data_IF_455632729711
#
_entry.id   IF_455632729711
#
_cell.length_a   1.000
_cell.length_b   1.000
_cell.length_c   1.000
_cell.angle_alpha   90.00
_cell.angle_beta   90.00
_cell.angle_gamma   90.00
#
_symmetry.space_group_name_H-M   'P 1'
#
loop_
_entity.id
_entity.type
_entity.pdbx_description
1 polymer ?
#
# COMPACT_ATOMS: atom_id res chain seq x y z
N UNK A 1 18.41 20.45 -9.46
CA UNK A 1 17.10 19.07 -9.63
C UNK A 1 16.12 20.11 -8.45
N UNK A 2 14.92 19.91 -9.73
CA UNK A 2 13.64 20.03 -9.15
C UNK A 2 12.46 19.62 -9.48
N UNK A 3 11.83 19.35 -8.63
CA UNK A 3 10.20 18.62 -8.44
C UNK A 3 9.09 19.50 -8.23
N UNK A 4 8.46 18.64 -8.81
CA UNK A 4 7.11 19.32 -9.08
C UNK A 4 6.19 18.52 -8.69
N UNK A 5 4.41 18.69 -8.31
CA UNK A 5 3.81 17.31 -7.46
C UNK A 5 2.77 18.23 -7.77
N UNK A 6 1.36 17.52 -8.88
CA UNK A 6 0.34 18.00 -9.19
C UNK A 6 -0.70 16.96 -8.01
N UNK A 7 -1.91 17.49 -7.73
CA UNK A 7 -2.20 16.92 -6.55
C UNK A 7 -4.19 16.69 -6.76
N UNK A 8 -4.43 15.98 -6.57
CA UNK A 8 -6.07 15.55 -7.18
C UNK A 8 -6.46 14.81 -5.92
N UNK A 9 -7.63 15.23 -5.71
CA UNK A 9 -8.85 14.41 -4.52
C UNK A 9 -8.43 12.56 -5.04
N UNK A 10 -8.77 11.79 -4.53
CA UNK A 10 -9.71 10.66 -4.25
C UNK A 10 -10.50 10.90 -5.01
N UNK A 11 -11.13 10.09 -5.92
CA UNK A 11 -10.68 9.02 -6.88
C UNK A 11 -9.69 9.38 -8.31
N UNK A 12 -9.31 10.52 -8.27
CA UNK A 12 -8.52 11.44 -9.34
C UNK A 12 -7.11 10.66 -8.94
N UNK A 13 -6.02 10.87 -9.98
CA UNK A 13 -4.78 10.50 -9.94
C UNK A 13 -3.48 11.76 -10.00
N UNK A 14 -3.21 11.70 -8.46
CA UNK A 14 -2.13 12.55 -8.55
C UNK A 14 -0.53 12.08 -9.24
N UNK A 15 0.21 12.93 -10.05
CA UNK A 15 1.34 12.99 -9.86
C UNK A 15 2.27 14.03 -9.76
N UNK A 16 4.09 12.99 -10.16
CA UNK A 16 5.23 14.25 -9.76
C UNK A 16 5.45 14.32 -11.38
N UNK A 17 6.56 15.36 -11.56
CA UNK A 17 7.42 15.59 -12.40
C UNK A 17 8.60 16.31 -12.06
N UNK A 18 9.97 15.88 -12.62
CA UNK A 18 11.50 16.45 -11.63
C UNK A 18 11.79 17.22 -13.24
N UNK A 19 12.92 17.96 -12.91
CA UNK A 19 13.78 19.09 -13.81
C UNK A 19 14.71 18.68 -13.27
N UNK A 20 16.28 18.15 -14.18
CA UNK A 20 17.47 18.01 -13.96
C UNK A 20 18.11 18.92 -14.87
N UNK A 21 18.54 20.12 -14.99
CA UNK A 21 19.48 21.32 -15.38
C UNK A 21 20.42 20.75 -15.75
N UNK A 22 21.10 20.85 -17.02
CA UNK A 22 22.34 20.36 -17.06
C UNK A 22 22.36 18.73 -18.05
N UNK A 23 21.38 17.97 -17.75
CA UNK A 23 21.33 16.71 -17.99
C UNK A 23 20.18 16.45 -19.54
N UNK A 24 21.17 15.87 -20.13
CA UNK A 24 20.46 15.11 -21.83
C UNK A 24 19.48 14.15 -21.29
N UNK A 25 18.51 14.11 -21.82
CA UNK A 25 17.48 13.27 -22.13
C UNK A 25 17.91 11.90 -22.07
N UNK A 26 19.19 11.64 -22.38
CA UNK A 26 19.34 10.40 -22.90
C UNK A 26 19.98 9.89 -21.35
N UNK A 27 20.28 10.40 -20.42
CA UNK A 27 20.68 10.40 -19.15
C UNK A 27 19.98 9.79 -18.51
N UNK A 28 18.51 9.62 -18.86
CA UNK A 28 17.20 9.06 -18.40
C UNK A 28 17.30 7.75 -19.15
N UNK A 29 16.67 6.53 -18.30
CA UNK A 29 16.50 5.20 -18.92
C UNK A 29 15.05 5.34 -19.07
N UNK A 30 14.37 4.81 -19.91
CA UNK A 30 12.87 5.53 -21.13
C UNK A 30 12.55 3.90 -20.14
N UNK A 31 13.19 3.05 -19.94
CA UNK A 31 12.22 1.58 -19.12
C UNK A 31 12.57 1.60 -18.12
N UNK A 32 13.43 2.61 -16.56
CA UNK A 32 13.46 2.84 -15.56
C UNK A 32 12.93 4.03 -15.12
N UNK A 33 11.76 4.35 -15.28
CA UNK A 33 10.83 5.50 -15.04
C UNK A 33 10.92 6.05 -13.60
N UNK A 34 10.70 7.27 -13.30
CA UNK A 34 10.66 7.96 -11.99
C UNK A 34 9.98 7.32 -11.25
N UNK A 35 10.35 6.49 -9.99
CA UNK A 35 9.42 5.99 -8.91
C UNK A 35 9.04 6.27 -7.56
N UNK A 36 7.88 7.14 -7.35
CA UNK A 36 7.30 7.07 -5.92
C UNK A 36 7.94 5.93 -5.01
N UNK A 37 8.56 5.78 -4.31
CA UNK A 37 8.92 5.13 -2.93
C UNK A 37 7.82 4.96 -1.97
N UNK A 38 7.96 5.81 -1.35
CA UNK A 38 7.21 6.04 0.10
C UNK A 38 6.86 7.72 0.00
N UNK A 39 5.43 7.90 1.03
CA UNK A 39 5.44 9.60 1.65
C UNK A 39 4.81 9.31 3.18
N UNK A 40 5.20 10.39 4.02
CA UNK A 40 4.37 10.08 5.18
C UNK A 40 4.62 11.41 5.34
N UNK A 41 3.37 12.46 5.91
CA UNK A 41 3.58 13.99 6.52
C UNK A 41 4.40 15.03 5.26
N UNK A 42 5.23 15.33 5.64
CA UNK A 42 5.49 16.27 4.61
C UNK A 42 6.33 16.00 3.53
N UNK A 43 7.13 14.79 3.81
CA UNK A 43 7.85 13.95 3.52
C UNK A 43 7.78 13.13 2.08
N UNK A 44 8.74 13.13 1.13
CA UNK A 44 8.24 11.98 -0.73
C UNK A 44 9.75 11.68 -0.49
N UNK A 45 9.55 10.43 -0.83
CA UNK A 45 10.69 9.51 -1.38
C UNK A 45 10.39 9.39 -2.56
N UNK A 46 11.63 9.83 -3.29
CA UNK A 46 11.14 8.91 -4.88
C UNK A 46 12.79 8.41 -5.28
N UNK A 47 12.49 7.47 -6.25
CA UNK A 47 13.90 6.84 -7.04
C UNK A 47 13.91 7.31 -8.57
N UNK A 48 15.32 8.21 -8.84
CA UNK A 48 15.36 8.34 -10.16
C UNK A 48 16.50 7.44 -10.43
N UNK A 49 16.84 6.56 -11.92
CA UNK A 49 17.63 6.57 -12.29
C UNK A 49 18.53 7.32 -13.60
N UNK A 50 19.78 7.78 -13.26
CA UNK A 50 20.62 8.77 -13.80
C UNK A 50 21.66 7.91 -14.68
N UNK A 51 21.73 7.67 -15.82
CA UNK A 51 23.03 6.56 -16.36
C UNK A 51 23.71 5.58 -15.98
N UNK A 52 21.91 4.79 -15.49
CA UNK A 52 22.34 3.57 -15.45
C UNK A 52 21.83 3.17 -13.63
N UNK A 53 22.58 4.49 -12.77
CA UNK A 53 22.48 4.28 -11.66
C UNK A 53 21.04 4.61 -10.96
N UNK A 54 20.49 3.77 -9.99
CA UNK A 54 19.14 4.10 -9.22
C UNK A 54 19.75 5.32 -7.71
N UNK A 55 19.11 6.14 -7.91
CA UNK A 55 19.59 7.85 -6.94
C UNK A 55 18.14 8.10 -6.15
N UNK A 56 18.36 7.80 -5.18
CA UNK A 56 16.91 7.99 -3.97
C UNK A 56 16.83 9.43 -3.39
N UNK A 57 16.13 10.29 -3.31
CA UNK A 57 15.56 11.52 -3.05
C UNK A 57 14.50 11.86 -2.12
N UNK A 58 15.00 12.26 -0.86
CA UNK A 58 13.94 12.96 -0.35
C UNK A 58 13.26 14.39 -0.59
N UNK A 59 12.22 14.54 -0.87
CA UNK A 59 11.60 15.92 -1.06
C UNK A 59 10.89 16.16 0.59
N UNK A 60 10.94 17.50 1.16
CA UNK A 60 10.08 17.64 1.97
C UNK A 60 9.79 19.02 1.78
N UNK A 61 7.90 19.11 1.55
CA UNK A 61 6.97 19.77 1.46
C UNK A 61 6.84 21.08 2.59
N UNK A 62 7.46 22.12 2.42
CA UNK A 62 6.81 23.19 2.89
C UNK A 62 6.51 24.60 2.38
N UNK A 63 5.80 25.78 3.04
CA UNK A 63 5.90 26.56 2.33
C UNK A 63 6.73 27.32 1.35
N UNK A 64 6.67 28.01 0.55
CA UNK A 64 7.64 28.88 -0.28
C UNK A 64 8.90 29.34 -0.29
N UNK A 65 9.98 28.60 -0.49
CA UNK A 65 11.39 29.04 0.03
C UNK A 65 11.52 28.36 0.64
N UNK A 66 10.90 27.45 1.23
CA UNK A 66 11.45 26.42 2.86
C UNK A 66 11.58 24.95 2.44
N UNK A 67 10.92 24.93 0.70
CA UNK A 67 11.23 23.31 0.60
C UNK A 67 12.90 22.95 0.42
N UNK A 68 13.23 21.67 0.72
CA UNK A 68 14.24 20.94 0.38
C UNK A 68 14.56 19.76 -0.61
N UNK A 69 15.00 19.42 -1.03
CA UNK A 69 15.33 18.27 -1.90
C UNK A 69 16.78 17.71 -1.18
N UNK A 70 16.50 16.39 -1.03
CA UNK A 70 17.74 15.86 -0.64
C UNK A 70 18.21 14.59 -0.94
N UNK A 71 19.32 14.83 -1.55
CA UNK A 71 19.55 13.17 -1.93
C UNK A 71 20.25 12.26 -0.58
N UNK A 72 19.71 10.89 -0.45
CA UNK A 72 19.79 10.33 0.29
C UNK A 72 21.18 9.64 0.14
N UNK A 73 22.03 9.29 0.88
CA UNK A 73 23.54 8.56 0.97
C UNK A 73 23.65 7.21 0.89
N UNK A 74 24.03 6.58 -0.13
CA UNK A 74 23.86 5.11 -0.56
C UNK A 74 23.84 4.27 0.83
N UNK A 75 22.80 3.32 0.99
CA UNK A 75 22.54 2.55 1.65
C UNK A 75 23.42 1.26 1.63
N UNK A 76 24.37 1.14 2.78
CA UNK A 76 25.12 -0.24 3.39
C UNK A 76 24.80 -1.45 1.87
N UNK A 77 23.73 -1.72 1.98
CA UNK A 77 23.40 -3.00 1.39
C UNK A 77 22.70 -2.98 -0.02
N UNK A 78 23.04 -3.61 -1.37
CA UNK A 78 22.91 -3.70 -2.57
C UNK A 78 21.56 -3.20 -3.17
N UNK A 79 20.94 -2.69 -3.76
CA UNK A 79 19.88 -2.16 -4.75
C UNK A 79 18.91 -3.35 -4.98
N UNK A 80 17.80 -3.35 -4.48
CA UNK A 80 16.15 -4.10 -4.81
C UNK A 80 15.26 -4.19 -3.65
N UNK A 81 15.82 -3.03 -2.28
CA UNK A 81 14.89 -3.27 -1.03
C UNK A 81 14.04 -2.17 -0.63
N UNK A 82 12.40 -2.58 -0.51
CA UNK A 82 11.58 -1.83 -0.78
C UNK A 82 11.80 -0.90 0.90
N UNK A 83 12.13 0.75 0.44
CA UNK A 83 12.95 1.53 2.20
C UNK A 83 11.16 1.82 2.69
N UNK A 84 10.65 2.07 3.45
CA UNK A 84 9.97 2.67 4.33
C UNK A 84 10.53 4.07 4.71
N UNK A 85 9.46 5.26 5.08
CA UNK A 85 9.71 6.47 5.23
C UNK A 85 9.38 6.54 6.54
N UNK A 86 9.94 7.30 7.75
CA UNK A 86 9.02 7.45 8.78
C UNK A 86 9.27 8.55 9.66
N UNK A 87 8.23 9.98 9.25
CA UNK A 87 8.57 11.40 9.57
C UNK A 87 8.36 11.01 11.02
N UNK A 88 9.60 11.66 12.00
CA UNK A 88 9.56 11.89 13.43
C UNK A 88 8.44 12.91 14.06
N UNK A 89 8.12 13.36 14.88
CA UNK A 89 6.81 13.60 15.42
C UNK A 89 7.11 15.31 15.53
N UNK A 90 8.49 15.71 15.73
CA UNK A 90 8.63 16.93 15.75
C UNK A 90 8.50 17.70 14.02
N UNK A 91 8.29 16.82 13.09
CA UNK A 91 7.80 17.52 12.12
C UNK A 91 8.94 18.51 10.90
N UNK A 92 9.84 18.09 11.29
CA UNK A 92 11.27 17.99 10.59
C UNK A 92 12.22 17.19 10.32
N UNK A 93 11.88 16.29 10.99
CA UNK A 93 13.07 14.63 10.82
C UNK A 93 12.46 13.44 10.77
N UNK A 94 12.88 12.92 9.89
CA UNK A 94 12.69 11.18 9.03
C UNK A 94 13.79 10.28 9.36
N UNK A 95 13.05 9.25 9.53
CA UNK A 95 13.63 8.09 9.63
C UNK A 95 13.75 7.62 7.88
N UNK A 96 14.59 7.09 7.43
CA UNK A 96 14.34 5.76 6.27
C UNK A 96 15.07 4.35 6.58
N UNK A 97 14.08 3.69 6.22
CA UNK A 97 14.51 1.98 6.89
C UNK A 97 13.80 1.22 5.55
N UNK A 98 15.00 -0.09 5.80
CA UNK A 98 14.64 -1.15 5.35
C UNK A 98 15.41 -2.48 6.23
N UNK A 99 14.20 -3.52 6.11
CA UNK A 99 14.48 -4.93 6.54
C UNK A 99 15.57 -5.77 5.57
N UNK A 100 16.68 -6.56 5.97
CA UNK A 100 16.97 -7.33 5.30
C UNK A 100 16.81 -8.98 6.01
N UNK A 101 16.74 -9.78 5.48
CA UNK A 101 16.93 -11.41 5.67
C UNK A 101 17.68 -12.39 4.91
N UNK A 102 18.47 -12.59 5.46
CA UNK A 102 19.35 -13.68 5.14
C UNK A 102 18.70 -14.66 5.52
N UNK A 103 19.76 -15.91 5.09
CA UNK A 103 19.78 -17.07 4.82
C UNK A 103 20.74 -18.02 6.06
N UNK A 104 20.36 -18.58 7.12
CA UNK A 104 21.94 -18.81 8.05
C UNK A 104 21.72 -20.49 7.40
N UNK A 105 22.38 -20.86 6.56
CA UNK A 105 22.71 -22.48 6.82
C UNK A 105 22.98 -23.30 7.59
N UNK A 106 24.11 -23.14 8.57
CA UNK A 106 24.03 -23.60 9.71
C UNK A 106 23.46 -23.92 10.71
N UNK A 107 22.58 -23.19 11.13
CA UNK A 107 21.68 -22.90 12.33
C UNK A 107 20.06 -23.02 11.58
N UNK A 108 20.04 -23.57 10.43
CA UNK A 108 18.86 -23.76 9.80
C UNK A 108 17.57 -22.44 10.07
N UNK A 109 18.54 -21.42 10.28
CA UNK A 109 17.56 -20.13 11.06
C UNK A 109 18.07 -19.18 9.98
N UNK A 110 16.93 -18.11 9.90
CA UNK A 110 16.71 -16.67 9.44
C UNK A 110 17.53 -15.55 10.22
N UNK A 111 17.95 -14.79 9.62
CA UNK A 111 18.87 -13.46 10.09
C UNK A 111 18.31 -12.60 9.49
N UNK A 112 17.71 -11.31 10.75
CA UNK A 112 17.49 -10.25 10.25
C UNK A 112 18.26 -9.02 10.43
N UNK A 113 18.41 -8.10 9.65
CA UNK A 113 19.11 -7.05 10.12
C UNK A 113 18.31 -5.46 9.42
N UNK A 114 17.82 -4.66 10.78
CA UNK A 114 17.58 -3.07 9.77
C UNK A 114 18.92 -2.39 9.84
N UNK A 115 18.57 -1.71 8.43
CA UNK A 115 19.08 -0.43 8.21
C UNK A 115 18.44 0.77 8.23
N UNK A 116 19.04 2.20 9.02
CA UNK A 116 17.89 2.78 9.59
C UNK A 116 19.17 4.27 8.68
N UNK A 117 18.82 5.01 7.87
CA UNK A 117 18.96 6.43 7.57
C UNK A 117 18.41 7.35 8.90
N UNK A 118 18.80 8.29 9.79
CA UNK A 118 18.63 9.40 10.21
C UNK A 118 18.80 10.48 9.71
N UNK A 119 17.76 11.79 9.46
CA UNK A 119 18.03 12.72 8.82
C UNK A 119 18.79 13.31 9.64
N UNK A 120 18.38 13.78 10.70
CA UNK A 120 19.03 14.31 12.08
C UNK A 120 20.93 14.02 11.92
N UNK A 121 21.43 12.82 11.52
CA UNK A 121 22.97 12.31 11.55
C UNK A 121 23.05 12.38 10.04
N UNK A 122 22.08 12.32 9.15
CA UNK A 122 22.41 11.67 7.77
C UNK A 122 23.68 10.38 7.44
N UNK A 123 23.62 9.83 8.74
CA UNK A 123 23.94 8.47 8.54
C UNK A 123 23.23 7.34 8.42
N UNK A 124 23.65 6.14 8.12
CA UNK A 124 22.96 4.61 8.28
C UNK A 124 23.44 3.85 9.28
N UNK A 125 22.72 3.49 9.87
CA UNK A 125 23.08 2.99 10.66
C UNK A 125 22.52 1.34 10.59
N UNK A 126 23.14 0.07 11.22
CA UNK A 126 22.25 -1.09 10.92
C UNK A 126 22.68 -1.88 12.10
N UNK A 127 21.65 -2.42 12.35
CA UNK A 127 20.90 -3.17 13.67
C UNK A 127 20.40 -4.55 13.58
N UNK A 128 21.30 -5.80 13.88
CA UNK A 128 20.90 -7.00 14.47
C UNK A 128 19.12 -7.25 14.93
N UNK A 129 18.35 -7.73 14.65
CA UNK A 129 17.01 -7.83 15.25
C UNK A 129 17.01 -9.14 15.53
N UNK A 130 16.48 -9.11 16.79
CA UNK A 130 15.86 -10.29 17.87
C UNK A 130 14.48 -10.65 18.04
N UNK A 131 14.54 -12.38 17.38
CA UNK A 131 13.14 -12.82 17.50
C UNK A 131 12.86 -13.35 18.51
N UNK A 132 13.11 -13.32 19.46
CA UNK A 132 13.38 -14.35 20.85
C UNK A 132 12.31 -13.81 21.84
N UNK A 133 11.68 -12.92 21.30
CA UNK A 133 10.12 -12.34 22.10
C UNK A 133 9.29 -12.72 21.40
N UNK A 134 9.18 -13.30 20.07
CA UNK A 134 8.24 -13.49 19.11
C UNK A 134 7.69 -15.10 19.84
N UNK A 135 6.27 -15.50 19.56
CA UNK A 135 5.71 -16.77 19.49
C UNK A 135 6.58 -17.85 18.05
N UNK A 136 6.78 -18.95 18.56
CA UNK A 136 7.11 -19.89 17.59
C UNK A 136 6.18 -19.94 16.26
N UNK A 137 5.04 -19.69 15.91
CA UNK A 137 3.97 -19.40 15.37
C UNK A 137 4.37 -18.26 14.14
N UNK A 138 4.77 -17.25 15.24
CA UNK A 138 5.02 -15.38 14.64
C UNK A 138 6.45 -15.62 14.14
N UNK A 139 7.50 -15.81 14.86
CA UNK A 139 8.60 -16.53 14.31
C UNK A 139 8.45 -17.05 12.77
N UNK A 140 7.75 -17.88 12.54
CA UNK A 140 7.80 -18.70 11.35
C UNK A 140 6.86 -18.25 9.89
N UNK A 141 6.11 -17.49 10.56
CA UNK A 141 5.82 -16.44 9.82
C UNK A 141 6.23 -15.54 9.26
N UNK A 142 7.35 -14.80 10.13
CA UNK A 142 8.29 -14.03 10.47
C UNK A 142 8.82 -14.53 8.70
N UNK A 143 9.60 -15.80 8.88
CA UNK A 143 11.02 -15.96 8.15
C UNK A 143 9.84 -16.71 6.88
N UNK A 144 8.69 -16.68 6.77
CA UNK A 144 8.30 -17.14 5.16
C UNK A 144 7.47 -15.43 4.45
N UNK A 145 7.95 -14.18 5.57
CA UNK A 145 7.38 -12.99 4.94
C UNK A 145 8.05 -12.28 4.03
N UNK A 146 7.31 -11.99 3.63
CA UNK A 146 7.54 -11.09 1.59
C UNK A 146 7.87 -9.80 1.93
N UNK A 147 9.08 -9.26 2.43
CA UNK A 147 9.22 -7.64 2.15
C UNK A 147 9.19 -6.84 1.13
N UNK A 148 8.69 -7.32 0.20
CA UNK A 148 8.81 -6.83 -1.03
C UNK A 148 7.46 -6.40 -1.35
N UNK A 149 6.27 -6.19 -0.99
CA UNK A 149 4.47 -5.54 -0.97
C UNK A 149 4.52 -4.73 -1.29
N UNK A 150 4.54 -4.27 0.56
CA UNK A 150 4.29 -2.84 1.09
C UNK A 150 4.91 -2.05 2.01
N UNK A 151 4.89 -0.60 2.17
CA UNK A 151 5.48 -0.26 3.63
C UNK A 151 4.03 0.57 3.97
N UNK A 152 4.20 0.26 5.57
CA UNK A 152 3.23 1.55 6.15
C UNK A 152 3.67 1.90 7.47
N UNK A 153 3.04 3.48 7.99
CA UNK A 153 3.84 3.96 8.93
C UNK A 153 2.56 4.35 10.18
N UNK A 154 2.61 3.30 11.16
CA UNK A 154 1.50 3.16 11.89
C UNK A 154 2.21 3.54 13.33
N UNK A 155 1.96 3.97 14.36
CA UNK A 155 2.14 4.30 15.91
C UNK A 155 3.71 4.94 16.14
N UNK A 156 4.27 5.29 15.21
CA UNK A 156 5.78 5.67 15.20
C UNK A 156 5.98 4.85 14.76
N UNK A 157 5.82 3.44 14.10
CA UNK A 157 6.83 2.30 13.93
C UNK A 157 6.51 2.26 12.28
N UNK A 158 7.43 1.47 11.67
CA UNK A 158 7.41 1.46 10.14
C UNK A 158 7.29 0.03 9.93
N UNK A 159 6.01 -0.55 9.19
CA UNK A 159 5.96 -1.74 8.47
C UNK A 159 6.06 -2.27 7.45
N UNK A 160 6.45 -3.35 7.11
CA UNK A 160 6.51 -4.36 5.69
C UNK A 160 5.11 -4.94 6.03
N UNK A 161 4.50 -5.28 4.75
CA UNK A 161 3.14 -6.02 4.88
C UNK A 161 3.81 -6.65 3.71
N UNK A 162 3.01 -8.11 3.94
CA UNK A 162 2.75 -9.37 3.03
C UNK A 162 1.09 -9.88 3.34
N UNK A 163 0.36 -9.37 2.07
CA UNK A 163 -1.24 -9.61 2.08
C UNK A 163 -1.29 -10.87 2.47
N UNK A 164 -0.45 -12.31 2.55
CA UNK A 164 -0.71 -13.61 2.92
C UNK A 164 -0.87 -13.86 4.54
N UNK A 165 -0.06 -12.77 5.03
CA UNK A 165 0.80 -13.48 6.60
C UNK A 165 0.82 -12.34 7.21
N UNK A 166 0.75 -11.13 7.00
CA UNK A 166 0.47 -9.63 8.75
C UNK A 166 1.00 -8.52 7.97
N UNK A 167 1.58 -8.24 9.29
CA UNK A 167 2.71 -7.05 8.78
C UNK A 167 4.00 -7.04 10.12
N UNK A 168 5.09 -6.70 9.33
CA UNK A 168 6.45 -7.02 10.25
C UNK A 168 6.86 -5.42 10.39
N UNK A 169 6.32 -5.15 11.62
CA UNK A 169 6.96 -3.90 12.24
C UNK A 169 8.36 -3.40 12.72
N UNK A 170 8.68 -2.53 12.49
CA UNK A 170 10.15 -2.25 13.19
C UNK A 170 9.76 -0.85 13.92
N UNK A 171 10.09 -0.91 15.41
CA UNK A 171 9.56 0.29 16.43
C UNK A 171 11.05 0.87 16.40
N UNK A 172 10.99 1.94 17.60
CA UNK A 172 12.01 2.42 18.24
C UNK A 172 13.24 3.05 17.11
N UNK A 173 12.90 3.60 15.70
CA UNK A 173 13.46 4.25 15.01
C UNK A 173 14.22 5.47 15.62
N UNK A 174 14.11 6.23 17.07
CA UNK A 174 14.69 7.45 17.08
C UNK A 174 14.72 7.12 18.69
N UNK A 175 14.76 6.17 19.25
CA UNK A 175 14.90 6.21 20.71
C UNK A 175 16.20 5.86 21.48
N UNK A 176 17.70 5.87 20.38
CA UNK A 176 18.48 5.55 20.83
C UNK A 176 19.28 4.70 20.59
N UNK A 177 18.59 3.78 21.10
CA UNK A 177 18.38 1.83 21.49
C UNK A 177 18.13 1.44 19.65
N UNK A 178 18.78 -0.38 19.97
CA UNK A 178 18.13 -0.86 18.64
C UNK A 178 16.80 -1.09 18.74
N UNK A 179 16.60 -1.02 17.17
CA UNK A 179 15.10 -1.09 16.68
C UNK A 179 14.77 -2.94 17.36
N UNK A 180 13.10 -2.08 17.56
CA UNK A 180 12.83 -4.17 17.57
C UNK A 180 11.81 -4.75 16.61
N UNK A 181 11.95 -5.72 16.39
CA UNK A 181 10.74 -6.42 15.44
C UNK A 181 9.40 -6.93 15.55
N UNK A 182 8.67 -5.95 15.68
CA UNK A 182 6.76 -7.26 16.08
C UNK A 182 6.22 -7.61 14.87
N UNK A 183 5.30 -8.70 15.11
CA UNK A 183 4.71 -9.67 13.80
C UNK A 183 3.23 -8.82 14.17
N UNK A 184 2.61 -8.68 13.22
CA UNK A 184 1.19 -9.08 13.54
C UNK A 184 0.84 -9.60 12.37
N UNK A 185 0.45 -10.98 12.75
CA UNK A 185 -0.54 -11.74 11.25
C UNK A 185 -1.87 -11.24 11.05
N UNK A 186 -2.33 -11.09 10.03
CA UNK A 186 -3.71 -10.80 9.45
C UNK A 186 -4.66 -11.55 10.22
N UNK A 187 -6.13 -11.75 10.09
CA UNK A 187 -7.19 -12.39 10.61
C UNK A 187 -6.37 -13.98 10.10
N UNK A 188 -7.22 -14.64 10.27
CA UNK A 188 -6.87 -15.78 9.46
C UNK A 188 -8.06 -16.23 8.62
N UNK A 189 -7.45 -16.26 7.07
CA UNK A 189 -8.28 -16.16 5.70
C UNK A 189 -9.20 -16.91 5.69
N UNK A 190 -10.58 -16.49 5.64
CA UNK A 190 -11.63 -17.11 5.91
C UNK A 190 -11.92 -17.61 4.32
N UNK A 191 -11.05 -17.50 3.00
CA UNK A 191 -10.93 -17.75 1.92
C UNK A 191 -9.55 -18.63 1.24
N UNK A 192 -9.76 -19.69 1.61
CA UNK A 192 -8.47 -21.00 0.80
C UNK A 192 -8.62 -20.44 -0.41
N UNK A 193 -7.55 -19.77 -1.06
CA UNK A 193 -7.19 -19.52 -2.20
C UNK A 193 -5.60 -20.36 -2.25
N UNK A 194 -5.13 -21.33 -1.75
CA UNK A 194 -3.82 -21.80 -1.55
C UNK A 194 -4.17 -22.73 -2.84
N UNK A 195 -3.02 -22.60 -3.84
CA UNK A 195 -2.88 -24.28 -4.72
C UNK A 195 -2.43 -25.00 -4.21
N UNK A 196 -2.60 -26.54 -4.71
CA UNK A 196 -1.44 -27.34 -4.04
C UNK A 196 -0.30 -27.87 -3.37
N UNK A 197 0.45 -26.32 -3.79
CA UNK A 197 1.90 -26.04 -3.00
C UNK A 197 1.68 -24.76 -1.74
N UNK A 198 0.03 -24.59 -1.44
CA UNK A 198 0.30 -23.60 -0.43
C UNK A 198 0.36 -22.05 -1.15
N UNK A 199 0.50 -22.20 -2.38
CA UNK A 199 0.41 -20.58 -3.48
C UNK A 199 -0.94 -19.94 -3.42
N UNK A 200 -1.40 -18.72 -3.04
CA UNK A 200 -2.28 -18.26 -3.53
C UNK A 200 -2.38 -18.58 -5.27
N UNK A 201 -3.35 -18.69 -5.64
CA UNK A 201 -4.30 -18.71 -7.30
C UNK A 201 -4.09 -17.59 -8.23
N UNK A 202 -4.28 -16.58 -7.34
CA UNK A 202 -4.01 -15.03 -7.70
C UNK A 202 -3.46 -13.98 -6.60
N UNK A 203 -3.00 -12.80 -7.33
CA UNK A 203 -1.82 -11.96 -6.83
C UNK A 203 -3.55 -11.76 -5.60
N UNK A 204 -2.62 -11.44 -4.01
CA UNK A 204 -3.41 -11.18 -2.86
C UNK A 204 -4.14 -9.66 -2.95
N UNK A 205 -3.20 -8.92 -3.20
CA UNK A 205 -3.78 -7.36 -3.96
C UNK A 205 -5.13 -7.22 -4.19
N UNK A 206 -5.67 -8.42 -5.24
CA UNK A 206 -7.20 -8.49 -5.66
C UNK A 206 -8.38 -8.73 -4.72
N UNK A 207 -7.87 -8.86 -3.92
CA UNK A 207 -9.00 -9.57 -2.80
C UNK A 207 -8.71 -8.52 -1.55
N UNK A 208 -7.37 -8.46 -0.85
CA UNK A 208 -7.11 -8.07 0.09
C UNK A 208 -6.29 -6.99 0.20
N UNK A 209 -6.27 -6.22 1.32
CA UNK A 209 -5.37 -4.68 1.66
C UNK A 209 -5.62 -4.84 2.62
N UNK A 210 -4.71 -3.91 3.00
CA UNK A 210 -4.11 -3.54 4.64
C UNK A 210 -4.20 -1.57 4.37
N UNK A 211 -4.31 -0.82 4.95
CA UNK A 211 -4.22 0.28 5.52
C UNK A 211 -4.15 0.77 7.05
N UNK A 212 -3.38 2.35 7.41
CA UNK A 212 -3.38 2.54 8.80
C UNK A 212 -3.93 4.09 9.03
N UNK A 213 -4.41 3.83 10.22
CA UNK A 213 -4.68 5.61 10.64
C UNK A 213 -4.13 5.89 11.73
N UNK A 214 -3.55 6.25 11.68
CA UNK A 214 -2.72 6.35 13.24
C UNK A 214 -2.06 5.59 13.92
N UNK A 215 -2.89 4.98 15.11
CA UNK A 215 -2.73 3.56 15.81
C UNK A 215 -3.09 2.32 15.75
N UNK A 216 -4.50 2.50 14.10
CA UNK A 216 -5.43 1.75 13.96
C UNK A 216 -4.70 1.05 12.30
N UNK A 217 -4.54 -0.76 12.57
CA UNK A 217 -4.58 -1.27 11.50
C UNK A 217 -5.84 -1.37 10.94
N UNK A 218 -6.15 -1.26 9.99
CA UNK A 218 -7.04 -1.62 8.68
C UNK A 218 -6.42 -2.28 7.66
N UNK A 219 -7.58 -4.08 7.97
CA UNK A 219 -7.54 -4.99 7.04
C UNK A 219 -8.86 -5.02 6.29
N UNK A 220 -8.58 -5.28 5.20
CA UNK A 220 -9.90 -5.73 4.41
C UNK A 220 -9.56 -7.18 3.30
N UNK A 221 -10.55 -7.73 3.49
CA UNK A 221 -11.18 -9.04 2.92
C UNK A 221 -11.87 -9.51 2.06
N UNK A 222 -12.12 -9.25 0.98
CA UNK A 222 -13.18 -9.51 -0.36
C UNK A 222 -13.06 -11.24 -0.57
N UNK A 223 -14.51 -11.65 0.25
CA UNK A 223 -15.02 -12.74 -0.11
C UNK A 223 -16.14 -12.83 -1.13
N UNK A 224 -15.99 -14.03 -2.32
CA UNK A 224 -16.34 -13.91 -3.28
C UNK A 224 -17.04 -15.19 -3.66
N UNK A 225 -18.85 -15.72 -3.64
CA UNK A 225 -19.51 -16.34 -3.90
C UNK A 225 -19.05 -17.50 -4.61
N UNK A 226 -18.16 -17.44 -5.82
CA UNK A 226 -17.67 -18.41 -6.40
C UNK A 226 -15.97 -18.11 -6.54
N UNK A 227 -14.94 -18.66 -5.68
CA UNK A 227 -13.84 -18.28 -5.56
C UNK A 227 -13.15 -18.97 -7.31
N UNK A 228 -13.31 -19.40 -7.99
CA UNK A 228 -12.81 -19.83 -9.24
C UNK A 228 -13.20 -18.93 -10.32
N UNK A 229 -14.85 -18.75 -10.39
CA UNK A 229 -14.86 -17.77 -11.42
C UNK A 229 -15.12 -16.31 -10.57
N UNK A 230 -14.26 -15.32 -10.42
CA UNK A 230 -14.53 -14.40 -9.90
C UNK A 230 -14.77 -12.88 -10.27
N UNK A 231 -14.61 -13.28 -11.87
CA UNK A 231 -15.62 -12.56 -12.99
C UNK A 231 -16.65 -12.52 -13.15
N UNK A 232 -17.07 -13.66 -12.77
CA UNK A 232 -18.91 -14.24 -13.06
C UNK A 232 -20.15 -13.33 -12.79
N UNK A 233 -19.56 -11.83 -12.59
CA UNK A 233 -20.71 -10.98 -12.19
C UNK A 233 -21.77 -11.53 -11.20
N UNK A 234 -20.99 -11.98 -9.93
CA UNK A 234 -21.51 -12.42 -9.07
C UNK A 234 -21.43 -11.91 -7.64
N UNK A 235 -21.89 -12.08 -6.80
CA UNK A 235 -22.04 -11.26 -5.45
C UNK A 235 -20.50 -11.43 -4.56
N UNK A 236 -19.81 -10.42 -4.39
CA UNK A 236 -18.88 -9.93 -3.27
C UNK A 236 -19.37 -9.68 -1.85
N UNK A 237 -18.74 -9.61 -0.67
CA UNK A 237 -18.50 -9.57 0.62
C UNK A 237 -17.32 -8.69 0.91
N UNK A 238 -17.17 -7.59 1.06
CA UNK A 238 -16.20 -7.31 1.86
C UNK A 238 -16.49 -7.12 3.71
N UNK A 239 -15.41 -8.31 4.37
CA UNK A 239 -15.14 -7.70 5.81
C UNK A 239 -13.94 -6.69 6.07
N UNK A 240 -14.07 -5.61 7.02
CA UNK A 240 -13.10 -4.64 7.33
C UNK A 240 -12.84 -4.94 8.50
N UNK A 241 -11.57 -5.84 9.21
CA UNK A 241 -11.20 -5.88 10.17
C UNK A 241 -10.14 -4.27 10.88
N UNK A 242 -10.13 -4.73 12.41
CA UNK A 242 -9.51 -3.14 12.53
C UNK A 242 -8.61 -3.91 13.78
N UNK A 243 -7.33 -3.26 14.15
CA UNK A 243 -6.36 -3.77 15.27
C UNK A 243 -5.38 -2.43 15.53
N UNK A 244 -5.83 -2.17 16.52
CA UNK A 244 -5.12 -0.91 17.85
C UNK A 244 -3.75 -1.87 17.48
N UNK A 245 -2.73 -1.02 17.84
CA UNK A 245 -1.44 -1.50 17.83
C UNK A 245 -1.29 -2.28 19.13
N UNK A 246 -1.74 -1.29 20.52
CA UNK A 246 -2.38 -1.83 21.59
C UNK A 246 -2.88 -3.13 21.72
N UNK A 247 -3.47 -3.57 20.74
CA UNK A 247 -4.80 -4.86 21.13
C UNK A 247 -3.95 -5.68 20.59
N UNK A 248 -4.33 -7.05 21.09
CA UNK A 248 -3.66 -8.57 20.83
C UNK A 248 -4.72 -9.26 19.54
N UNK A 249 -5.23 -8.46 19.41
CA UNK A 249 -6.56 -9.13 18.37
C UNK A 249 -7.18 -8.50 17.47
N UNK A 250 -7.40 -8.82 16.24
CA UNK A 250 -8.24 -8.42 15.23
C UNK A 250 -9.84 -8.40 15.42
N UNK A 251 -10.54 -7.04 15.40
CA UNK A 251 -12.31 -7.15 15.04
C UNK A 251 -12.55 -6.95 14.30
N UNK A 252 -13.45 -7.54 14.32
CA UNK A 252 -14.43 -7.21 12.68
C UNK A 252 -15.37 -6.20 13.02
N UNK A 253 -14.86 -4.67 12.52
CA UNK A 253 -15.72 -3.59 12.22
C UNK A 253 -16.86 -3.27 11.37
N UNK A 254 -17.10 -3.95 10.33
CA UNK A 254 -18.21 -3.88 8.99
C UNK A 254 -18.10 -5.32 8.12
N UNK A 255 -19.03 -5.26 7.73
CA UNK A 255 -19.15 -6.27 6.55
C UNK A 255 -20.23 -6.08 5.44
N UNK A 256 -20.14 -5.71 4.28
CA UNK A 256 -21.24 -5.06 3.20
C UNK A 256 -21.55 -6.19 2.17
N UNK A 257 -22.09 -6.36 1.50
CA UNK A 257 -22.70 -7.18 0.78
C UNK A 257 -22.98 -6.02 -0.21
N UNK A 258 -22.27 -6.68 -2.03
CA UNK A 258 -22.78 -5.86 -3.21
C UNK A 258 -24.21 -5.86 -3.42
N UNK A 259 -24.97 -6.74 -2.91
CA UNK A 259 -26.08 -6.50 -3.16
C UNK A 259 -26.83 -5.39 -2.10
N UNK A 260 -26.19 -4.89 -1.22
CA UNK A 260 -26.90 -4.03 -0.08
C UNK A 260 -26.52 -2.43 -0.37
N UNK A 261 -25.29 -2.52 -1.40
CA UNK A 261 -24.79 -1.31 -1.73
C UNK A 261 -25.78 -0.64 -2.56
N UNK A 262 -26.31 0.53 -1.88
CA UNK A 262 -26.81 1.37 -3.00
C UNK A 262 -26.24 2.47 -4.05
N UNK A 263 -26.60 2.94 -4.75
CA UNK A 263 -26.00 3.79 -5.93
C UNK A 263 -27.10 5.10 -6.47
N UNK A 264 -26.41 5.92 -6.06
CA UNK A 264 -27.36 7.58 -6.79
C UNK A 264 -27.65 7.16 -7.56
N UNK A 265 -28.27 7.60 -8.69
CA UNK A 265 -28.99 8.25 -9.75
C UNK A 265 -28.25 9.17 -10.97
N UNK A 266 -27.74 9.70 -9.98
CA UNK A 266 -26.99 10.68 -10.68
C UNK A 266 -26.01 9.98 -11.43
N UNK A 267 -25.21 8.81 -10.67
CA UNK A 267 -24.20 8.10 -11.64
C UNK A 267 -24.76 7.33 -13.24
N UNK A 268 -25.84 7.31 -13.25
CA UNK A 268 -26.82 6.42 -14.55
C UNK A 268 -25.86 7.08 -15.52
N UNK A 269 -25.13 7.93 -15.82
CA UNK A 269 -24.59 8.63 -17.20
C UNK A 269 -23.46 8.14 -17.35
N UNK A 270 -22.48 7.82 -16.01
CA UNK A 270 -21.20 7.74 -15.96
C UNK A 270 -20.98 6.02 -16.28
N UNK A 271 -22.19 5.27 -16.42
CA UNK A 271 -22.08 3.44 -16.30
C UNK A 271 -23.75 3.14 -16.53
N UNK A 272 -24.39 3.51 -18.33
CA UNK A 272 -25.47 3.12 -18.91
C UNK A 272 -25.89 1.68 -18.89
N UNK A 273 -24.36 0.84 -19.16
CA UNK A 273 -24.27 -0.75 -19.12
C UNK A 273 -25.08 -1.39 -17.98
N UNK A 274 -25.16 -0.51 -16.19
CA UNK A 274 -25.46 -0.99 -15.15
C UNK A 274 -26.93 -1.00 -15.26
N UNK A 275 -27.80 -0.44 -15.78
CA UNK A 275 -29.45 -0.36 -16.01
C UNK A 275 -29.97 -1.66 -16.00
N UNK A 276 -30.90 -1.69 -15.37
CA UNK A 276 -31.92 -2.43 -15.58
C UNK A 276 -33.62 -2.39 -15.38
N UNK A 277 -34.54 -3.27 -15.98
CA UNK A 277 -35.59 -3.33 -16.56
C UNK A 277 -36.11 -1.19 -16.11
N UNK A 278 -37.85 -1.48 -16.23
CA UNK A 278 -38.38 0.32 -16.60
C UNK A 278 -38.14 1.26 -15.54
N UNK A 279 -37.71 0.54 -14.35
CA UNK A 279 -37.41 1.89 -13.37
C UNK A 279 -35.56 1.94 -13.11
N UNK A 280 -34.56 1.95 -14.16
CA UNK A 280 -33.30 2.29 -14.11
C UNK A 280 -32.53 2.61 -13.17
N UNK A 281 -32.68 1.87 -12.42
CA UNK A 281 -31.45 1.20 -10.93
C UNK A 281 -30.47 0.69 -11.58
N UNK A 282 -29.08 1.10 -10.42
CA UNK A 282 -27.97 0.45 -11.36
C UNK A 282 -27.50 -0.60 -10.24
N UNK A 283 -26.78 -1.66 -10.97
CA UNK A 283 -26.53 -3.11 -10.15
C UNK A 283 -25.04 -3.29 -10.32
N UNK A 284 -24.39 -2.71 -9.26
CA UNK A 284 -22.53 -3.04 -8.80
C UNK A 284 -22.60 -4.56 -9.01
N UNK A 285 -23.64 -5.44 -9.20
CA UNK A 285 -23.17 -7.43 -9.64
C UNK A 285 -22.78 -7.39 -10.31
N UNK A 286 -22.95 -6.09 -11.62
CA UNK A 286 -22.77 -6.47 -13.06
C UNK A 286 -21.14 -6.46 -12.96
N UNK A 287 -20.28 -5.53 -12.44
CA UNK A 287 -18.95 -5.11 -12.42
C UNK A 287 -18.23 -6.01 -11.85
N UNK A 288 -17.15 -6.29 -12.13
CA UNK A 288 -15.77 -6.84 -12.12
C UNK A 288 -15.12 -6.42 -11.26
N UNK A 289 -14.78 -6.21 -9.89
CA UNK A 289 -14.19 -5.62 -8.64
C UNK A 289 -12.23 -6.55 -8.73
N UNK A 290 -12.07 -5.30 -8.64
CA UNK A 290 -10.68 -5.82 -8.35
C UNK A 290 -9.90 -4.71 -7.53
N UNK A 291 -9.04 -5.65 -6.85
CA UNK A 291 -8.08 -4.22 -5.93
C UNK A 291 -8.42 -3.26 -4.84
N UNK A 292 -9.52 -3.89 -3.48
CA UNK A 292 -9.42 -3.07 -2.55
C UNK A 292 -8.82 -2.13 -1.97
N UNK A 293 -8.54 -0.84 -1.61
CA UNK A 293 -7.68 -0.18 -1.07
C UNK A 293 -8.72 0.35 0.26
N UNK A 294 -8.27 0.02 1.54
CA UNK A 294 -8.72 1.21 1.76
C UNK A 294 -8.43 2.80 2.61
N UNK A 295 -9.30 3.57 2.89
CA UNK A 295 -8.93 4.96 3.47
C UNK A 295 -8.13 4.95 4.41
N UNK A 296 -6.68 5.53 4.40
CA UNK A 296 -5.77 5.87 5.44
C UNK A 296 -6.41 6.97 6.26
N UNK A 297 -7.62 7.49 6.56
CA UNK A 297 -8.55 8.24 7.51
C UNK A 297 -9.27 7.75 8.18
N UNK A 298 -9.50 7.99 8.78
CA UNK A 298 -10.43 7.23 10.12
C UNK A 298 -11.91 7.50 9.99
N UNK A 299 -12.53 7.14 8.32
CA UNK A 299 -13.79 6.66 7.75
C UNK A 299 -13.88 5.19 7.75
N UNK A 300 -14.58 4.77 7.07
CA UNK A 300 -15.75 3.59 6.56
C UNK A 300 -14.99 3.33 5.28
N UNK A 301 -14.55 4.13 4.27
CA UNK A 301 -14.32 4.54 3.03
C UNK A 301 -13.59 3.14 2.06
N UNK A 302 -13.95 2.21 0.97
CA UNK A 302 -13.10 1.61 0.39
C UNK A 302 -13.09 2.18 -0.91
N UNK A 303 -12.14 1.77 -1.66
CA UNK A 303 -12.20 2.23 -2.95
C UNK A 303 -11.78 0.92 -3.89
N UNK A 304 -12.69 0.74 -5.19
CA UNK A 304 -12.36 -0.48 -5.61
C UNK A 304 -12.19 0.07 -7.48
N UNK A 305 -11.21 -0.99 -7.92
CA UNK A 305 -11.38 -0.67 -9.60
C UNK A 305 -12.45 -1.71 -10.37
N UNK A 306 -13.26 -1.59 -11.17
CA UNK A 306 -14.05 -1.79 -11.60
C UNK A 306 -13.87 -1.91 -13.02
N UNK A 307 -15.02 -2.82 -13.50
CA UNK A 307 -14.95 -2.64 -15.03
C UNK A 307 -16.20 -3.52 -15.55
N UNK A 308 -16.45 -3.08 -16.40
CA UNK A 308 -18.12 -4.30 -17.00
C UNK A 308 -17.53 -5.54 -17.50
N UNK A 309 -16.20 -5.49 -18.17
CA UNK A 309 -15.77 -6.57 -18.86
C UNK A 309 -14.31 -6.58 -18.51
N UNK A 310 -13.34 -7.80 -18.67
CA UNK A 310 -11.93 -8.08 -18.19
C UNK A 310 -11.30 -7.07 -19.19
N UNK A 311 -11.64 -7.45 -20.86
CA UNK A 311 -10.68 -6.57 -21.87
C UNK A 311 -10.80 -5.16 -21.80
N UNK A 312 -11.48 -4.49 -21.52
CA UNK A 312 -12.39 -3.11 -21.75
C UNK A 312 -11.27 -2.21 -21.26
N UNK A 313 -10.65 -1.19 -22.13
CA UNK A 313 -9.82 -0.13 -21.66
C UNK A 313 -10.22 0.26 -20.76
N UNK A 314 -11.70 0.86 -20.95
CA UNK A 314 -12.45 1.62 -19.23
C UNK A 314 -12.37 0.89 -18.66
N UNK A 315 -12.09 1.52 -17.35
CA UNK A 315 -12.28 1.48 -16.00
C UNK A 315 -12.72 2.02 -15.41
N UNK A 316 -13.35 2.03 -13.64
CA UNK A 316 -13.66 2.83 -12.58
C UNK A 316 -13.45 2.66 -11.39
N UNK A 317 -12.86 3.62 -10.83
CA UNK A 317 -12.62 4.11 -9.48
C UNK A 317 -13.98 4.39 -8.87
N UNK A 318 -14.39 3.23 -7.65
CA UNK A 318 -15.62 3.50 -7.31
C UNK A 318 -15.16 3.97 -5.41
N UNK A 319 -15.77 4.60 -5.06
CA UNK A 319 -16.08 4.82 -3.56
C UNK A 319 -17.02 4.37 -3.02
N UNK A 320 -16.84 3.01 -1.70
CA UNK A 320 -17.95 2.45 -1.20
C UNK A 320 -17.67 2.96 0.39
N UNK A 321 -18.81 3.64 0.93
CA UNK A 321 -19.11 3.83 2.26
C UNK A 321 -19.92 2.73 3.00
N UNK A 322 -18.84 1.90 3.79
CA UNK A 322 -19.34 0.69 4.10
C UNK A 322 -19.87 0.56 5.58
N UNK A 323 -20.36 1.76 5.96
CA UNK A 323 -20.88 1.93 7.18
C UNK A 323 -22.34 2.42 6.70
N UNK A 324 -22.30 3.03 5.28
CA UNK A 324 -23.97 3.31 5.11
C UNK A 324 -23.99 2.54 3.79
N UNK A 325 -23.12 1.54 3.56
CA UNK A 325 -23.62 0.74 2.22
C UNK A 325 -24.02 1.18 0.84
N UNK A 326 -23.15 2.66 0.45
CA UNK A 326 -23.49 3.50 -0.54
C UNK A 326 -22.24 3.90 -1.34
N UNK A 327 -22.47 3.63 -2.00
CA UNK A 327 -21.33 4.33 -3.20
C UNK A 327 -21.81 6.26 -2.92
N UNK A 328 -19.86 6.28 -2.41
CA UNK A 328 -20.46 8.06 -2.41
C UNK A 328 -19.32 8.71 -3.21
N UNK A 329 -18.78 7.92 -4.46
CA UNK A 329 -18.31 8.97 -5.85
C UNK A 329 -17.35 7.38 -6.59
N UNK A 330 -17.47 8.15 -8.15
CA UNK A 330 -17.76 7.21 -9.58
C UNK A 330 -16.79 7.83 -9.78
N UNK A 331 -15.53 7.55 -10.54
CA UNK A 331 -14.62 8.05 -11.63
C UNK A 331 -14.06 7.23 -13.00
N UNK A 332 -14.29 7.44 -13.79
CA UNK A 332 -14.41 6.78 -15.46
C UNK A 332 -12.43 6.96 -15.46
N UNK A 333 -12.05 6.14 -15.77
CA UNK A 333 -10.26 6.19 -16.49
C UNK A 333 -10.15 5.07 -17.68
N UNK A 334 -9.18 6.04 -18.22
CA UNK A 334 -8.77 4.74 -18.78
C UNK A 334 -7.33 4.03 -19.29
N UNK A 335 -7.23 2.30 -18.63
CA UNK A 335 -6.02 1.80 -18.91
C UNK A 335 -5.70 1.87 -20.05
N UNK A 336 -4.62 3.11 -20.26
CA UNK A 336 -3.50 2.89 -21.52
C UNK A 336 -2.87 1.75 -22.05
N UNK A 337 -2.97 1.21 -23.22
CA UNK A 337 -2.05 -0.38 -23.36
C UNK A 337 -0.88 -0.52 -22.59
N UNK A 338 -0.19 0.91 -22.47
CA UNK A 338 0.41 0.55 -21.03
C UNK A 338 0.80 1.31 -20.24
N UNK A 339 1.16 1.04 -18.45
CA UNK A 339 1.15 2.03 -17.00
C UNK A 339 -0.16 1.15 -16.97
N UNK A 340 -0.08 0.27 -15.61
CA UNK A 340 -0.84 -0.21 -14.32
C UNK A 340 -0.14 1.16 -13.16
N UNK A 341 -1.09 2.16 -13.14
CA UNK A 341 -1.14 2.67 -11.74
C UNK A 341 -2.41 2.93 -11.32
N UNK A 342 -2.23 2.10 -10.37
CA UNK A 342 -3.13 2.05 -9.07
C UNK A 342 -2.24 3.08 -8.50
N UNK A 343 -2.79 4.23 -8.47
CA UNK A 343 -2.39 5.57 -7.62
C UNK A 343 -3.01 5.22 -6.00
N UNK A 344 -2.08 5.30 -5.31
CA UNK A 344 -2.06 5.28 -4.01
C UNK A 344 -2.38 6.47 -3.18
N UNK A 345 -3.90 5.59 -2.55
CA UNK A 345 -4.53 6.87 -1.67
C UNK A 345 -3.47 7.18 -0.79
N UNK A 346 -3.69 8.66 -0.33
CA UNK A 346 -2.83 9.73 0.60
C UNK A 346 -3.21 9.64 1.41
N UNK A 347 -2.20 9.32 2.37
CA UNK A 347 -1.61 9.98 3.70
C UNK A 347 -2.13 11.74 3.62
N UNK A 348 -2.91 12.01 4.30
CA UNK A 348 -3.31 13.60 4.48
C UNK A 348 -2.64 13.93 5.78
#
# INVERSE_FOLDING_TARGET
MEVSFWLVDPPGASYFSFNCPGLHASAFDDYAPPSLVCSGAAFVLFSLTIRGAVHHFVYTAAPAGKQSLEALTDPPVCRRRRFGLLPRGDGEHYAVAYVDRQWISQDDDWRFDAHVYSSETQEWSSHRLSLLHLSKSDKLLCCKHTLYYRHIAVAGSLGWVDLLRGVLLLRNLFDGGDPVIEFIPFPESRVNFLDEDGRPHRACEYYCNVACCDDLLKFIEIEFDDPLVRTSRKGWRANVWNRKISWNKWEIRSTVDVASISVDQSYSALLPELRQGDFQKLDLQKLIFYAPVLSTRNDDLIYMMAKVNAQDETAWAIAVDMERAAVEAMAPFSLGRHHYHIAKSRHA
#
